data_IF_107386333542
#
_entry.id   IF_107386333542
#
_cell.length_a   1.000
_cell.length_b   1.000
_cell.length_c   1.000
_cell.angle_alpha   90.00
_cell.angle_beta   90.00
_cell.angle_gamma   90.00
#
_symmetry.space_group_name_H-M   'P 1'
#
loop_
_entity.id
_entity.type
_entity.pdbx_description
1 polymer ?
#
# COMPACT_ATOMS: atom_id res chain seq x y z
N UNK A 1 -22.82 -25.51 -2.04
CA UNK A 1 -22.47 -24.49 -2.18
C UNK A 1 -22.41 -23.71 -0.87
N UNK A 2 -21.47 -23.13 -0.36
CA UNK A 2 -21.50 -22.06 1.12
C UNK A 2 -22.18 -21.07 0.46
N UNK A 3 -22.65 -19.78 1.23
CA UNK A 3 -23.36 -18.29 1.16
C UNK A 3 -22.25 -17.89 0.39
N UNK A 4 -20.81 -17.77 1.17
CA UNK A 4 -19.66 -17.26 0.89
C UNK A 4 -19.35 -17.33 -0.67
N UNK A 5 -19.17 -19.06 -0.87
CA UNK A 5 -18.82 -18.98 -2.27
C UNK A 5 -19.85 -18.61 -3.50
N UNK A 6 -20.95 -17.79 -3.15
CA UNK A 6 -21.57 -17.87 -3.97
C UNK A 6 -21.90 -16.18 -4.30
N UNK A 7 -21.03 -15.56 -3.09
CA UNK A 7 -21.04 -13.83 -2.83
C UNK A 7 -19.81 -13.59 -3.91
N UNK A 8 -18.73 -14.85 -3.09
CA UNK A 8 -17.02 -14.63 -4.63
C UNK A 8 -17.89 -14.68 -6.28
N UNK A 9 -18.31 -15.70 -6.48
CA UNK A 9 -18.64 -15.64 -7.61
C UNK A 9 -19.66 -15.01 -7.84
N UNK A 10 -20.48 -13.86 -7.15
CA UNK A 10 -21.50 -13.24 -8.00
C UNK A 10 -20.34 -11.58 -8.17
N UNK A 11 -19.01 -11.23 -7.45
CA UNK A 11 -18.35 -10.60 -7.44
C UNK A 11 -17.20 -10.74 -8.34
N UNK A 12 -16.83 -11.80 -8.82
CA UNK A 12 -15.98 -12.00 -10.25
C UNK A 12 -16.59 -12.04 -11.20
N UNK A 13 -18.36 -12.49 -11.21
CA UNK A 13 -18.87 -12.03 -12.67
C UNK A 13 -19.03 -10.71 -12.76
N UNK A 14 -19.13 -9.83 -11.98
CA UNK A 14 -19.21 -7.96 -12.25
C UNK A 14 -17.90 -7.36 -12.71
N UNK A 15 -16.71 -8.02 -12.58
CA UNK A 15 -15.37 -8.07 -12.88
C UNK A 15 -15.65 -7.72 -14.57
N UNK A 16 -14.91 -7.26 -14.94
CA UNK A 16 -14.68 -7.37 -16.29
C UNK A 16 -13.80 -8.24 -17.24
N UNK A 17 -14.28 -8.71 -17.91
CA UNK A 17 -13.76 -9.60 -19.05
C UNK A 17 -12.68 -10.22 -19.11
N UNK A 18 -12.10 -8.95 -19.31
CA UNK A 18 -10.48 -9.40 -19.25
C UNK A 18 -9.78 -9.04 -18.02
N UNK A 19 -10.29 -8.14 -16.79
CA UNK A 19 -9.65 -8.56 -15.63
C UNK A 19 -9.68 -9.88 -14.82
N UNK A 20 -11.25 -10.76 -15.19
CA UNK A 20 -11.58 -11.99 -14.90
C UNK A 20 -10.08 -13.13 -15.61
N UNK A 21 -9.98 -12.87 -16.70
CA UNK A 21 -9.04 -13.57 -17.23
C UNK A 21 -7.92 -13.28 -17.26
N UNK A 22 -7.14 -12.13 -16.98
CA UNK A 22 -6.17 -11.57 -16.35
C UNK A 22 -5.87 -12.72 -14.81
N UNK A 23 -6.94 -12.39 -14.33
CA UNK A 23 -6.77 -13.06 -12.48
C UNK A 23 -6.67 -14.87 -13.02
N UNK A 24 -7.11 -15.39 -13.88
CA UNK A 24 -7.40 -16.54 -13.88
C UNK A 24 -5.90 -16.80 -14.85
N UNK A 25 -5.13 -15.97 -15.36
CA UNK A 25 -3.79 -16.57 -16.64
C UNK A 25 -2.69 -16.35 -15.11
N UNK A 26 -2.63 -15.68 -13.88
CA UNK A 26 -2.10 -15.60 -12.95
C UNK A 26 -2.16 -16.43 -11.73
N UNK A 27 -1.07 -17.29 -11.56
CA UNK A 27 -1.32 -17.99 -10.76
C UNK A 27 -1.32 -17.48 -9.51
N UNK A 28 -1.31 -16.64 -9.13
CA UNK A 28 -1.77 -15.78 -7.88
C UNK A 28 -1.39 -16.47 -6.30
N UNK A 29 -2.22 -17.51 -6.16
CA UNK A 29 -2.50 -18.37 -4.63
C UNK A 29 -1.08 -18.79 -4.62
N UNK A 30 -0.60 -19.53 -5.68
CA UNK A 30 0.82 -19.90 -5.33
C UNK A 30 1.87 -19.23 -5.36
N UNK A 31 1.87 -17.84 -6.15
CA UNK A 31 2.80 -17.28 -5.71
C UNK A 31 2.77 -16.30 -4.28
N UNK A 32 1.38 -15.99 -3.27
CA UNK A 32 1.11 -15.86 -2.31
C UNK A 32 1.85 -16.95 -1.34
N UNK A 33 1.76 -18.16 -1.72
CA UNK A 33 2.06 -19.54 -0.64
C UNK A 33 3.72 -19.09 -0.67
N UNK A 34 4.31 -18.78 -2.10
CA UNK A 34 5.84 -18.66 -2.02
C UNK A 34 6.27 -17.43 -1.57
N UNK A 35 5.63 -16.18 -1.65
CA UNK A 35 6.16 -15.08 -0.60
C UNK A 35 5.59 -15.17 0.48
N UNK A 36 5.05 -15.48 1.13
CA UNK A 36 4.66 -16.22 2.51
C UNK A 36 6.16 -16.97 3.46
N UNK A 37 6.49 -17.86 2.68
CA UNK A 37 7.47 -18.96 2.81
C UNK A 37 8.56 -18.30 2.60
N UNK A 38 9.04 -17.45 1.75
CA UNK A 38 10.47 -16.37 2.10
C UNK A 38 9.94 -15.55 3.26
N UNK A 39 9.20 -15.07 3.40
CA UNK A 39 8.91 -13.95 4.71
C UNK A 39 8.55 -14.73 5.83
N UNK A 40 9.08 -16.40 5.91
CA UNK A 40 8.61 -17.03 7.11
C UNK A 40 7.77 -17.46 7.83
N UNK A 41 5.90 -16.58 7.09
CA UNK A 41 5.45 -16.75 7.84
C UNK A 41 4.91 -18.16 8.25
N UNK A 42 3.90 -18.58 8.85
CA UNK A 42 3.36 -19.64 9.22
C UNK A 42 2.39 -20.03 8.18
N UNK A 43 1.57 -21.26 8.51
CA UNK A 43 0.61 -21.52 7.62
C UNK A 43 -0.96 -20.66 7.61
N UNK A 44 -1.16 -20.45 8.83
CA UNK A 44 -2.00 -19.89 9.60
C UNK A 44 -2.18 -18.36 8.71
N UNK A 45 -0.96 -17.68 8.70
CA UNK A 45 -0.61 -16.68 7.99
C UNK A 45 -0.69 -16.39 6.61
N UNK A 46 -0.25 -17.19 6.20
CA UNK A 46 0.03 -17.21 4.87
C UNK A 46 -1.20 -17.50 4.10
N UNK A 47 -2.43 -18.21 4.36
CA UNK A 47 -3.86 -18.35 4.91
C UNK A 47 -4.61 -17.09 4.89
N UNK A 48 -4.08 -16.13 6.18
CA UNK A 48 -4.63 -15.11 6.19
C UNK A 48 -4.16 -14.01 5.31
N UNK A 49 -2.84 -14.22 4.22
CA UNK A 49 -2.50 -13.22 3.49
C UNK A 49 -3.03 -13.73 2.00
N UNK A 50 -3.38 -15.22 2.34
CA UNK A 50 -4.46 -15.35 0.38
C UNK A 50 -5.44 -14.46 0.55
N UNK A 51 -6.49 -14.55 1.77
CA UNK A 51 -7.30 -14.08 1.72
C UNK A 51 -7.55 -12.95 1.75
N UNK A 52 -6.41 -11.96 2.28
CA UNK A 52 -6.32 -10.23 2.11
C UNK A 52 -6.10 -10.11 0.69
N UNK A 53 -5.21 -11.00 -0.03
CA UNK A 53 -4.77 -10.69 -1.23
C UNK A 53 -5.90 -10.76 -2.38
N UNK A 54 -6.60 -12.02 -1.96
CA UNK A 54 -8.19 -12.41 -2.49
C UNK A 54 -9.08 -11.36 -2.72
N UNK A 55 -9.34 -10.18 -1.49
CA UNK A 55 -10.02 -9.18 -1.31
C UNK A 55 -9.78 -8.28 -2.21
N UNK A 56 -8.25 -8.11 -2.14
CA UNK A 56 -7.91 -6.45 -3.85
C UNK A 56 -8.53 -7.38 -4.99
N UNK A 57 -7.62 -8.80 -5.17
CA UNK A 57 -7.90 -9.03 -6.68
C UNK A 57 -9.56 -9.15 -7.28
N UNK A 58 -10.24 -9.81 -6.28
CA UNK A 58 -11.85 -9.63 -6.55
C UNK A 58 -12.12 -8.22 -6.04
N UNK A 59 -11.78 -7.17 -5.98
CA UNK A 59 -12.65 -5.50 -5.42
C UNK A 59 -13.26 -5.75 -4.76
N UNK A 60 -13.17 -6.71 -3.63
CA UNK A 60 -13.52 -6.30 -2.18
C UNK A 60 -13.22 -4.89 -1.53
N UNK A 61 -12.21 -5.31 -1.72
CA UNK A 61 -11.07 -3.63 -0.72
C UNK A 61 -9.67 -3.14 -2.02
N UNK A 62 -9.54 -1.93 -1.01
CA UNK A 62 -8.84 -1.26 -1.84
C UNK A 62 -7.17 -1.69 -2.13
N UNK A 63 -6.52 -1.61 -2.59
CA UNK A 63 -5.09 -1.68 -2.67
C UNK A 63 -4.25 -0.73 -1.63
N UNK A 64 -5.04 0.48 -1.64
CA UNK A 64 -4.17 1.65 -0.27
C UNK A 64 -4.42 1.24 0.69
N UNK A 65 -5.07 0.09 1.22
CA UNK A 65 -5.65 -0.25 2.54
C UNK A 65 -4.73 -1.76 2.51
N UNK A 66 -4.31 -2.19 1.67
CA UNK A 66 -3.56 -3.40 1.55
C UNK A 66 -2.74 -4.05 2.79
N UNK A 67 -1.59 -2.97 3.11
CA UNK A 67 -0.48 -2.99 3.89
C UNK A 67 -0.93 -3.16 5.93
N UNK A 68 -2.18 -1.97 5.60
CA UNK A 68 -2.66 -2.09 7.24
C UNK A 68 -3.64 -3.28 7.19
N UNK A 69 -4.23 -3.69 6.12
CA UNK A 69 -4.89 -4.95 6.10
C UNK A 69 -3.90 -6.34 6.93
N UNK A 70 -2.91 -6.10 5.68
CA UNK A 70 -1.80 -7.72 6.46
C UNK A 70 -1.17 -7.56 7.61
N UNK A 71 -1.09 -6.44 8.52
CA UNK A 71 -0.65 -5.99 9.25
C UNK A 71 -1.79 -6.39 10.58
N UNK A 72 -2.97 -5.87 10.24
CA UNK A 72 -4.00 -6.08 11.20
C UNK A 72 -3.95 -7.97 10.98
N UNK A 73 -4.48 -8.83 10.05
CA UNK A 73 -5.05 -9.71 9.84
C UNK A 73 -3.87 -11.05 9.71
N UNK A 74 -2.84 -10.67 9.30
CA UNK A 74 -1.79 -11.67 9.19
C UNK A 74 -0.88 -11.48 10.71
N UNK A 75 -0.71 -10.07 11.45
CA UNK A 75 -0.18 -10.36 12.35
C UNK A 75 1.01 -9.70 12.34
N UNK A 76 1.66 -9.21 11.32
CA UNK A 76 2.85 -8.79 10.84
C UNK A 76 3.49 -8.01 11.63
N UNK A 77 4.87 -7.52 11.44
CA UNK A 77 5.63 -5.71 12.10
C UNK A 77 5.25 -5.02 10.38
N UNK A 78 5.32 -3.54 10.83
CA UNK A 78 5.39 -3.04 9.33
C UNK A 78 6.11 -3.10 8.43
N UNK A 79 7.56 -3.13 8.63
CA UNK A 79 8.81 -3.37 7.37
C UNK A 79 8.39 -5.03 7.39
N UNK A 80 8.06 -6.06 7.92
CA UNK A 80 7.45 -7.17 6.85
C UNK A 80 6.17 -7.00 6.09
N UNK A 81 5.68 -6.25 6.40
CA UNK A 81 4.10 -6.13 5.77
C UNK A 81 4.61 -5.33 4.47
N UNK A 82 5.57 -4.25 4.55
CA UNK A 82 6.04 -3.40 3.30
C UNK A 82 6.57 -4.51 2.42
N UNK A 83 7.42 -5.20 3.05
CA UNK A 83 8.52 -6.42 2.27
C UNK A 83 7.30 -6.99 0.90
N UNK A 84 6.32 -7.57 1.98
CA UNK A 84 5.00 -8.38 1.45
C UNK A 84 4.49 -7.87 0.22
N UNK A 85 3.80 -6.57 0.70
CA UNK A 85 3.24 -6.06 -0.23
C UNK A 85 3.79 -5.64 -1.61
N UNK A 86 5.11 -5.04 -1.33
CA UNK A 86 6.18 -5.04 -2.58
C UNK A 86 6.03 -6.24 -3.43
N UNK A 87 6.54 -7.22 -2.96
CA UNK A 87 6.72 -8.64 -3.77
C UNK A 87 4.90 -9.44 -4.25
N UNK A 88 3.93 -8.75 -3.33
CA UNK A 88 2.90 -9.34 -4.08
C UNK A 88 2.38 -7.82 -5.38
N UNK A 89 2.75 -6.97 -5.27
CA UNK A 89 2.55 -5.46 -6.32
C UNK A 89 3.05 -5.96 -7.41
N UNK A 90 4.54 -6.58 -7.22
CA UNK A 90 5.59 -7.12 -8.60
C UNK A 90 5.33 -8.22 -9.11
N UNK A 91 4.63 -9.56 -8.52
CA UNK A 91 4.92 -10.81 -8.67
C UNK A 91 3.21 -10.92 -9.25
N UNK A 92 2.42 -9.88 -8.38
CA UNK A 92 1.09 -10.38 -8.71
C UNK A 92 0.12 -9.41 -9.20
N UNK A 93 -0.18 -7.93 -8.40
CA UNK A 93 -0.95 -7.13 -9.10
C UNK A 93 -0.42 -5.86 -10.21
N UNK A 94 0.53 -6.19 -10.64
CA UNK A 94 1.22 -5.58 -12.02
C UNK A 94 1.32 -6.36 -12.95
N UNK A 95 1.16 -7.86 -12.90
CA UNK A 95 1.09 -8.48 -14.11
C UNK A 95 -0.44 -9.27 -14.62
N UNK A 96 -1.17 -8.85 -13.45
CA UNK A 96 -2.39 -9.21 -13.25
C UNK A 96 -3.39 -7.90 -14.31
N UNK A 97 -2.45 -6.45 -14.14
CA UNK A 97 -2.83 -5.15 -14.71
C UNK A 97 -2.78 -5.31 -16.01
N UNK A 98 -1.19 -5.43 -16.21
CA UNK A 98 -0.90 -5.57 -17.60
C UNK A 98 -1.48 -6.18 -18.53
N UNK A 99 -1.48 -7.74 -18.18
CA UNK A 99 -2.34 -8.65 -18.84
C UNK A 99 -4.29 -8.06 -19.10
N UNK A 100 -4.49 -7.63 -18.44
CA UNK A 100 -6.03 -6.81 -18.25
C UNK A 100 -6.42 -5.55 -19.41
N UNK A 101 -5.02 -4.82 -19.78
CA UNK A 101 -5.21 -3.72 -20.41
C UNK A 101 -4.39 -4.31 -22.09
N UNK A 102 -3.31 -5.16 -22.02
CA UNK A 102 -3.24 -5.44 -23.28
C UNK A 102 -4.53 -6.34 -24.05
N UNK A 103 -5.18 -6.90 -23.34
CA UNK A 103 -6.35 -7.71 -23.96
C UNK A 103 -7.15 -5.81 -24.80
N UNK A 104 -7.13 -4.49 -24.70
CA UNK A 104 -7.63 -3.57 -25.16
C UNK A 104 -7.21 -3.21 -26.46
N UNK A 105 -5.54 -3.75 -26.44
CA UNK A 105 -4.72 -3.03 -27.14
C UNK A 105 -4.87 -3.60 -28.92
N UNK A 106 -5.56 -5.27 -28.45
CA UNK A 106 -5.68 -5.96 -29.94
C UNK A 106 -6.82 -5.33 -30.43
N UNK A 107 -7.64 -4.34 -30.27
CA UNK A 107 -9.08 -4.11 -31.08
C UNK A 107 -8.62 -2.25 -31.97
N UNK A 108 -7.64 -2.06 -31.51
CA UNK A 108 -7.05 -0.42 -32.23
C UNK A 108 -5.82 -0.37 -33.33
N UNK A 109 -5.64 -1.43 -33.72
CA UNK A 109 -4.71 -1.82 -34.44
C UNK A 109 -4.78 -1.95 -35.89
N UNK A 110 -6.22 -1.50 -36.36
CA UNK A 110 -5.95 -1.32 -38.02
C UNK A 110 -5.56 0.06 -38.17
N UNK A 111 -4.56 0.37 -38.46
CA UNK A 111 -4.11 1.55 -38.93
C UNK A 111 -3.42 1.14 -40.33
N UNK A 112 -4.19 1.88 -41.48
CA UNK A 112 -3.82 1.59 -43.13
C UNK A 112 -2.22 1.80 -42.93
N UNK A 113 -1.32 1.30 -43.87
CA UNK A 113 -0.41 1.52 -45.02
C UNK A 113 0.53 2.86 -44.14
N UNK A 114 2.14 2.50 -44.44
CA UNK A 114 2.87 4.04 -43.89
C UNK A 114 3.37 4.05 -45.94
N UNK A 115 3.23 5.57 -45.86
CA UNK A 115 3.36 6.17 -46.91
C UNK A 115 4.28 7.12 -46.75
N UNK A 116 5.99 6.57 -47.54
CA UNK A 116 6.88 7.05 -47.24
C UNK A 116 7.25 8.49 -48.40
N UNK A 117 7.77 8.96 -47.37
CA UNK A 117 8.39 10.10 -48.08
C UNK A 117 10.21 10.69 -47.43
N UNK A 118 11.11 11.05 -48.43
CA UNK A 118 12.61 10.44 -48.17
C UNK A 118 13.16 11.55 -47.19
N UNK A 119 14.43 11.36 -46.45
CA UNK A 119 15.53 12.42 -45.83
C UNK A 119 16.11 13.64 -46.96
N UNK A 120 15.66 14.58 -46.01
CA UNK A 120 16.62 15.52 -46.68
C UNK A 120 17.51 16.29 -45.54
N UNK A 121 18.75 15.88 -45.65
CA UNK A 121 20.11 16.11 -45.24
C UNK A 121 20.46 17.47 -45.91
N UNK A 122 20.90 18.17 -45.11
CA UNK A 122 21.19 19.45 -45.12
C UNK A 122 22.07 19.98 -43.85
N UNK A 123 23.62 19.85 -43.82
CA UNK A 123 24.37 20.39 -42.28
C UNK A 123 24.17 21.25 -42.13
N UNK A 124 24.58 21.59 -40.63
CA UNK A 124 24.24 23.03 -40.08
C UNK A 124 24.54 22.94 -38.90
N UNK A 125 25.93 22.88 -38.28
CA UNK A 125 26.10 23.37 -36.69
C UNK A 125 25.63 23.49 -35.76
N UNK A 126 26.09 22.85 -34.66
CA UNK A 126 25.77 22.90 -33.13
C UNK A 126 24.95 24.64 -32.49
N UNK A 127 23.92 24.50 -32.08
CA UNK A 127 23.58 24.95 -30.61
C UNK A 127 22.99 24.90 -29.59
N UNK A 128 22.99 24.31 -28.24
CA UNK A 128 22.88 23.99 -27.12
C UNK A 128 21.41 24.98 -27.21
N UNK A 129 20.16 24.30 -27.01
CA UNK A 129 19.23 25.13 -25.99
C UNK A 129 19.31 25.83 -24.94
N UNK A 130 20.10 26.35 -24.82
CA UNK A 130 20.29 27.67 -23.82
C UNK A 130 19.23 27.97 -23.44
N UNK A 131 18.38 26.92 -22.38
CA UNK A 131 16.96 27.84 -21.34
C UNK A 131 17.42 29.08 -20.72
N UNK A 132 16.75 30.04 -21.43
CA UNK A 132 16.77 31.16 -20.69
C UNK A 132 16.24 31.12 -18.92
N UNK A 133 17.13 31.41 -18.05
CA UNK A 133 16.78 31.31 -16.67
C UNK A 133 15.65 32.35 -16.85
N UNK A 134 14.28 31.54 -16.53
CA UNK A 134 12.81 32.67 -16.25
C UNK A 134 13.32 33.07 -14.99
N UNK A 135 13.85 34.86 -14.93
CA UNK A 135 14.01 35.26 -13.66
C UNK A 135 12.19 35.58 -13.59
N UNK A 136 11.82 34.48 -12.25
CA UNK A 136 10.75 34.79 -11.75
C UNK A 136 10.76 36.47 -10.71
N UNK A 137 10.49 37.24 -10.62
CA UNK A 137 10.56 38.01 -9.89
C UNK A 137 10.22 37.52 -8.18
N UNK A 138 11.46 37.46 -7.77
CA UNK A 138 11.43 37.71 -6.30
C UNK A 138 10.98 38.81 -5.72
N UNK A 139 10.13 38.62 -4.48
CA UNK A 139 9.47 39.05 -3.64
C UNK A 139 8.03 40.20 -4.38
N UNK A 140 7.32 39.62 -3.51
CA UNK A 140 5.60 40.38 -3.91
C UNK A 140 5.82 41.50 -2.78
N UNK A 141 6.02 42.89 -3.78
CA UNK A 141 5.87 43.99 -2.85
C UNK A 141 4.70 44.29 -1.86
N UNK A 142 4.68 43.67 -0.17
CA UNK A 142 4.10 44.12 0.58
C UNK A 142 4.01 43.02 1.67
N UNK A 143 4.87 41.81 2.15
CA UNK A 143 4.88 40.81 2.82
C UNK A 143 5.52 41.97 4.13
N UNK A 144 5.66 42.84 5.28
CA UNK A 144 5.75 43.31 6.34
C UNK A 144 6.50 42.37 6.81
N UNK A 145 7.54 41.58 7.75
CA UNK A 145 7.80 40.76 8.39
C UNK A 145 6.64 40.81 9.48
N UNK A 146 6.16 39.82 10.18
CA UNK A 146 5.38 39.49 11.33
C UNK A 146 6.49 39.50 12.67
N UNK A 147 6.47 40.31 13.21
CA UNK A 147 7.57 40.65 14.16
C UNK A 147 7.16 39.63 15.27
N UNK A 148 7.58 38.30 15.40
CA UNK A 148 7.07 37.33 15.78
C UNK A 148 7.95 37.72 17.42
N UNK A 149 7.18 38.30 18.53
CA UNK A 149 8.11 38.32 19.60
C UNK A 149 8.41 36.91 20.00
N UNK A 150 9.89 37.04 20.83
CA UNK A 150 10.44 35.40 20.84
C UNK A 150 9.51 35.49 22.35
N UNK A 151 8.60 34.41 22.37
CA UNK A 151 8.00 33.80 23.20
C UNK A 151 8.87 33.17 23.94
N UNK A 152 9.09 33.73 24.96
CA UNK A 152 9.59 33.31 25.90
C UNK A 152 9.85 31.74 26.84
N UNK A 153 10.85 30.87 26.61
CA UNK A 153 10.40 29.37 26.66
C UNK A 153 9.64 29.98 28.51
N UNK A 154 8.68 29.43 28.41
CA UNK A 154 8.20 29.29 29.60
C UNK A 154 8.68 28.32 29.95
N UNK A 155 9.38 28.22 31.25
CA UNK A 155 9.41 27.21 32.09
C UNK A 155 8.37 26.71 32.97
N UNK A 156 7.92 25.41 31.59
CA UNK A 156 7.09 24.99 32.74
C UNK A 156 7.24 24.58 33.80
N UNK A 157 7.11 25.33 35.18
CA UNK A 157 7.32 24.79 36.41
C UNK A 157 6.19 23.73 36.64
N UNK A 158 7.01 22.56 36.74
CA UNK A 158 6.61 21.02 37.10
C UNK A 158 5.99 21.24 38.20
N UNK A 159 4.41 21.90 38.05
CA UNK A 159 3.49 22.16 39.35
C UNK A 159 2.17 22.19 38.71
N UNK A 160 2.16 21.55 37.88
CA UNK A 160 1.03 20.83 37.55
C UNK A 160 0.44 19.29 38.36
N UNK A 161 -0.50 19.63 38.98
CA UNK A 161 -0.76 18.23 39.31
C UNK A 161 -1.08 16.92 38.32
N UNK A 162 -0.68 16.14 37.71
CA UNK A 162 -1.26 14.87 37.19
C UNK A 162 -1.86 14.79 38.16
N UNK A 163 -3.60 14.10 37.74
CA UNK A 163 -4.43 13.16 38.53
C UNK A 163 -3.93 11.55 38.79
N UNK A 164 -2.77 11.91 40.06
CA UNK A 164 -2.75 10.13 39.96
C UNK A 164 -3.96 9.68 40.13
N UNK A 165 -3.91 8.33 38.88
CA UNK A 165 -4.85 7.63 38.50
C UNK A 165 -4.16 6.60 39.56
N UNK A 166 -5.40 6.49 40.62
CA UNK A 166 -4.76 5.51 41.47
C UNK A 166 -5.56 4.09 40.96
N UNK A 167 -4.18 3.52 40.51
CA UNK A 167 -4.48 1.95 40.25
C UNK A 167 -5.28 1.40 41.10
N UNK A 168 -5.82 0.07 40.99
CA UNK A 168 -7.50 -0.64 41.45
C UNK A 168 -6.02 -1.19 42.33
N UNK A 169 -6.54 -1.54 43.78
CA UNK A 169 -5.56 -2.49 44.53
C UNK A 169 -5.85 -3.45 44.02
N UNK A 170 -4.78 -4.10 43.52
CA UNK A 170 -5.07 -5.68 42.44
C UNK A 170 -5.00 -6.61 43.55
N UNK A 171 -4.55 -6.52 44.86
CA UNK A 171 -4.61 -7.59 45.72
C UNK A 171 -6.19 -8.54 46.13
N UNK A 172 -5.85 -9.91 46.50
CA UNK A 172 -7.16 -10.04 46.59
C UNK A 172 -7.65 -9.90 48.09
N UNK A 173 -9.19 -9.79 48.47
CA UNK A 173 -9.60 -9.35 49.70
C UNK A 173 -9.09 -9.77 51.13
N UNK A 174 -8.56 -10.62 50.79
CA UNK A 174 -7.69 -11.89 52.03
C UNK A 174 -5.95 -11.73 51.98
N UNK A 175 -5.23 -11.00 51.09
CA UNK A 175 -3.97 -10.81 50.88
C UNK A 175 -3.60 -12.35 50.94
N UNK A 176 -4.38 -13.31 50.59
CA UNK A 176 -4.39 -14.77 49.52
C UNK A 176 -4.22 -14.79 48.18
N UNK A 177 -3.22 -15.05 47.18
CA UNK A 177 -3.44 -14.97 46.13
C UNK A 177 -3.36 -16.59 46.48
N UNK A 178 -5.11 -16.74 45.77
CA UNK A 178 -5.20 -18.63 44.90
C UNK A 178 -4.92 -19.25 44.21
N UNK A 179 -3.23 -18.30 43.54
CA UNK A 179 -2.41 -18.92 42.61
C UNK A 179 -0.90 -19.50 42.82
N UNK A 180 -1.00 -18.57 44.20
CA UNK A 180 0.73 -18.80 44.66
C UNK A 180 1.06 -20.19 45.17
N UNK A 181 1.36 -20.76 44.27
CA UNK A 181 2.08 -22.03 44.44
C UNK A 181 2.72 -22.28 46.20
N UNK A 182 2.87 -22.64 47.04
CA UNK A 182 4.19 -23.13 48.16
C UNK A 182 5.37 -23.53 47.60
N UNK A 183 5.75 -22.75 47.95
CA UNK A 183 7.18 -23.18 47.49
C UNK A 183 7.67 -24.49 48.84
N UNK A 184 8.21 -25.40 47.83
CA UNK A 184 8.42 -26.65 48.70
C UNK A 184 9.98 -27.03 49.16
#
# INVERSE_FOLDING_TARGET
MNEMDKLIEEQIRKLSPNLQRAINDVPWKALVQEIGKINALDTEQIASLEQETMFIIYAFESPKDYIANIMREVGISEDTALNIAESVADKIFNPILQKSEESEKTIKTESPAPVSVPPSSAQGFGRAMEIPPTILPMVEKGEVAHDVKPMQPARQDLAGSQPKVSLPDYRYPDGKDPYREPLG
#
